data_IF_812428526743
#
_entry.id   IF_812428526743
#
_cell.length_a   1.000
_cell.length_b   1.000
_cell.length_c   1.000
_cell.angle_alpha   90.00
_cell.angle_beta   90.00
_cell.angle_gamma   90.00
#
_symmetry.space_group_name_H-M   'P 1'
#
loop_
_entity.id
_entity.type
_entity.pdbx_description
1 polymer ?
#
# COMPACT_ATOMS: atom_id res chain seq x y z
N UNK A 1 21.02 -19.83 -49.19
CA UNK A 1 21.36 -19.38 -47.98
C UNK A 1 19.68 -19.15 -47.12
N UNK A 2 19.31 -20.30 -46.25
CA UNK A 2 18.10 -19.74 -45.52
C UNK A 2 18.26 -18.69 -44.61
N UNK A 3 17.37 -17.49 -44.69
CA UNK A 3 17.00 -16.79 -43.26
C UNK A 3 16.46 -17.85 -42.52
N UNK A 4 16.84 -18.50 -41.82
CA UNK A 4 16.03 -18.63 -40.18
C UNK A 4 15.28 -17.56 -39.84
N UNK A 5 14.14 -17.52 -40.32
CA UNK A 5 12.55 -16.90 -39.02
C UNK A 5 13.60 -16.95 -37.38
N UNK A 6 14.43 -16.04 -37.02
CA UNK A 6 14.50 -15.80 -35.22
C UNK A 6 13.33 -15.69 -35.01
N UNK A 7 12.53 -16.53 -34.34
CA UNK A 7 11.55 -16.38 -33.50
C UNK A 7 11.51 -15.70 -32.44
N UNK A 8 11.28 -14.52 -32.44
CA UNK A 8 11.90 -13.14 -31.54
C UNK A 8 10.85 -14.43 -29.82
N UNK A 9 11.64 -14.51 -29.20
CA UNK A 9 10.80 -15.30 -27.81
C UNK A 9 10.50 -14.16 -27.00
N UNK A 10 9.41 -14.26 -26.84
CA UNK A 10 8.42 -13.55 -25.27
C UNK A 10 9.12 -12.67 -24.60
N UNK A 11 10.65 -13.98 -23.91
CA UNK A 11 11.35 -13.22 -22.91
C UNK A 11 13.03 -12.37 -23.60
N UNK A 12 12.99 -12.55 -24.87
CA UNK A 12 13.92 -11.18 -25.84
C UNK A 12 13.00 -9.92 -25.58
N UNK A 13 12.53 -9.62 -25.52
CA UNK A 13 11.15 -8.26 -25.67
C UNK A 13 11.65 -7.71 -23.89
N UNK A 14 11.81 -8.84 -22.87
CA UNK A 14 11.78 -7.97 -21.82
C UNK A 14 13.33 -7.58 -21.89
N UNK A 15 13.06 -6.53 -20.78
CA UNK A 15 14.17 -5.69 -20.38
C UNK A 15 15.30 -6.34 -19.66
N UNK A 16 16.64 -6.71 -20.54
CA UNK A 16 17.32 -7.52 -19.94
C UNK A 16 18.45 -6.18 -18.82
N UNK A 17 17.94 -6.13 -17.70
CA UNK A 17 18.50 -5.19 -16.93
C UNK A 17 19.88 -5.79 -16.45
N UNK A 18 20.88 -4.88 -16.56
CA UNK A 18 22.33 -5.29 -15.29
C UNK A 18 21.78 -5.89 -14.33
N UNK A 19 22.87 -6.63 -13.50
CA UNK A 19 22.80 -6.95 -11.93
C UNK A 19 22.51 -5.91 -10.92
N UNK A 20 23.14 -4.81 -11.10
CA UNK A 20 23.92 -3.57 -10.54
C UNK A 20 22.22 -2.73 -10.80
N UNK A 21 21.55 -2.47 -11.72
CA UNK A 21 20.42 -1.99 -11.58
C UNK A 21 19.35 -2.86 -11.23
N UNK A 22 19.03 -3.68 -11.56
CA UNK A 22 17.96 -4.78 -10.80
C UNK A 22 18.25 -4.54 -9.71
N UNK A 23 19.32 -5.22 -8.57
CA UNK A 23 19.29 -4.84 -7.28
C UNK A 23 18.87 -3.29 -6.53
N UNK A 24 19.14 -2.22 -7.67
CA UNK A 24 18.69 -1.17 -7.20
C UNK A 24 17.41 -0.62 -7.16
N UNK A 25 16.72 -1.58 -8.53
CA UNK A 25 15.26 -1.43 -8.33
C UNK A 25 14.94 -2.57 -7.80
N UNK A 26 15.07 -3.53 -6.87
CA UNK A 26 15.01 -4.26 -5.82
C UNK A 26 14.68 -3.62 -4.59
N UNK A 27 15.95 -2.75 -4.12
CA UNK A 27 15.87 -2.15 -2.71
C UNK A 27 14.85 -0.85 -2.67
N UNK A 28 14.28 0.01 -4.29
CA UNK A 28 14.10 1.46 -4.10
C UNK A 28 12.68 0.46 -4.40
N UNK A 29 12.51 -0.51 -4.79
CA UNK A 29 11.01 -1.03 -4.59
C UNK A 29 10.56 -1.87 -3.14
N UNK A 30 11.22 -2.21 -2.89
CA UNK A 30 11.36 -2.62 -1.10
C UNK A 30 10.76 -1.25 -0.08
N UNK A 31 11.82 -0.19 -0.81
CA UNK A 31 11.94 0.81 0.58
C UNK A 31 10.20 1.70 0.59
N UNK A 32 10.31 1.97 -0.91
CA UNK A 32 9.00 2.22 -1.44
C UNK A 32 7.52 1.44 -0.58
N UNK A 33 7.59 0.24 -0.47
CA UNK A 33 6.55 -0.84 -0.23
C UNK A 33 6.61 -0.53 1.21
N UNK A 34 7.33 -0.51 1.69
CA UNK A 34 7.83 -0.56 3.51
C UNK A 34 6.94 0.98 3.82
N UNK A 35 7.36 2.07 3.12
CA UNK A 35 7.13 3.39 3.73
C UNK A 35 5.65 3.36 3.36
N UNK A 36 4.75 3.16 1.98
CA UNK A 36 3.57 3.71 1.94
C UNK A 36 2.58 2.13 2.88
N UNK A 37 3.12 0.77 3.14
CA UNK A 37 2.28 0.21 3.87
C UNK A 37 2.57 0.25 4.74
N UNK A 38 3.38 1.21 5.57
CA UNK A 38 3.39 1.45 7.15
C UNK A 38 2.56 3.02 7.02
N UNK A 39 2.53 3.63 6.35
CA UNK A 39 1.46 4.63 5.59
C UNK A 39 0.02 4.22 5.97
N UNK A 40 -0.46 3.68 5.34
CA UNK A 40 -1.48 3.03 5.39
C UNK A 40 -2.05 1.91 6.63
N UNK A 41 -1.19 1.63 7.07
CA UNK A 41 -1.13 0.53 8.34
C UNK A 41 -1.66 1.82 9.45
N UNK A 42 -0.59 2.82 9.64
CA UNK A 42 -1.17 4.15 10.74
C UNK A 42 -2.66 4.75 10.02
N UNK A 43 -2.97 5.01 8.56
CA UNK A 43 -4.13 5.38 8.69
C UNK A 43 -5.46 4.61 8.87
N UNK A 44 -4.97 3.28 8.80
CA UNK A 44 -5.81 2.54 9.11
C UNK A 44 -6.31 2.30 10.56
N UNK A 45 -4.96 1.93 11.31
CA UNK A 45 -5.41 2.27 13.10
C UNK A 45 -6.17 3.86 13.52
N UNK A 46 -5.40 4.78 12.37
CA UNK A 46 -6.48 6.01 12.98
C UNK A 46 -8.03 5.93 13.02
N UNK A 47 -8.08 5.10 11.88
CA UNK A 47 -9.97 4.84 11.63
C UNK A 47 -10.59 3.76 12.28
N UNK A 48 -9.88 2.97 12.87
CA UNK A 48 -10.19 1.72 13.23
C UNK A 48 -10.48 1.94 14.85
N UNK A 49 -9.22 3.17 15.12
CA UNK A 49 -9.62 3.94 16.57
C UNK A 49 -10.77 4.34 16.54
N UNK A 50 -10.80 5.73 16.03
CA UNK A 50 -12.04 6.91 15.63
C UNK A 50 -12.65 6.81 16.80
N UNK A 51 -13.68 6.22 17.18
CA UNK A 51 -15.02 5.85 17.54
C UNK A 51 -14.33 5.74 19.00
N UNK A 52 -13.38 4.87 19.19
CA UNK A 52 -12.78 4.55 21.01
C UNK A 52 -12.53 6.28 21.73
N UNK A 53 -11.65 6.88 20.54
CA UNK A 53 -11.17 8.55 20.61
C UNK A 53 -12.94 9.19 21.23
N UNK A 54 -13.21 9.49 20.52
CA UNK A 54 -14.45 10.21 20.29
C UNK A 54 -15.00 9.73 21.56
N UNK A 55 -15.62 8.39 22.28
CA UNK A 55 -16.56 8.27 23.04
C UNK A 55 -15.94 9.09 24.57
N UNK A 56 -14.42 8.82 24.54
CA UNK A 56 -13.63 8.92 25.54
C UNK A 56 -13.67 10.81 25.64
N UNK A 57 -13.33 11.15 23.98
CA UNK A 57 -13.34 12.89 24.47
C UNK A 57 -15.01 13.39 24.86
N UNK A 58 -15.74 12.40 24.04
CA UNK A 58 -17.43 12.87 24.82
C UNK A 58 -17.58 12.53 26.61
N UNK A 59 -17.31 11.68 26.83
CA UNK A 59 -17.29 11.51 28.51
C UNK A 59 -16.74 12.38 29.50
N UNK A 60 -15.09 12.82 28.51
CA UNK A 60 -14.63 13.93 29.30
C UNK A 60 -14.97 15.50 29.41
N UNK A 61 -15.75 15.14 28.15
CA UNK A 61 -16.73 16.86 27.86
C UNK A 61 -17.62 16.34 28.83
N UNK A 62 -18.31 15.81 28.83
CA UNK A 62 -19.82 15.89 29.69
C UNK A 62 -19.14 15.82 31.53
N UNK A 63 -18.04 15.44 31.51
CA UNK A 63 -17.50 15.26 32.91
C UNK A 63 -16.99 16.87 33.59
N UNK A 64 -16.17 17.19 32.56
CA UNK A 64 -16.12 18.55 32.55
C UNK A 64 -16.83 19.62 32.47
N UNK A 65 -18.32 19.47 31.82
CA UNK A 65 -19.23 20.03 32.44
C UNK A 65 -19.81 19.98 33.72
N UNK A 66 -20.23 18.97 34.15
CA UNK A 66 -20.83 18.42 35.23
C UNK A 66 -20.22 19.01 36.03
N UNK A 67 -18.65 19.41 36.14
CA UNK A 67 -17.69 19.92 37.08
C UNK A 67 -17.66 21.42 37.25
N UNK A 68 -18.68 21.94 36.44
CA UNK A 68 -18.70 23.32 36.25
C UNK A 68 -16.95 24.05 35.57
N UNK A 69 -16.35 23.33 35.29
CA UNK A 69 -14.93 23.91 34.23
C UNK A 69 -15.31 24.37 33.40
N UNK A 70 -16.82 24.64 33.03
CA UNK A 70 -16.82 25.90 31.82
C UNK A 70 -18.47 25.22 31.25
N UNK A 71 -19.41 26.34 30.03
CA UNK A 71 -20.30 26.81 30.83
C UNK A 71 -20.92 25.94 29.60
N UNK A 72 -22.44 25.68 28.89
CA UNK A 72 -23.07 24.74 28.11
C UNK A 72 -22.82 25.43 26.74
N UNK A 73 -22.37 26.77 26.45
CA UNK A 73 -21.92 26.92 24.58
C UNK A 73 -20.62 26.06 24.97
N UNK A 74 -19.43 26.09 25.51
CA UNK A 74 -18.31 25.99 25.13
C UNK A 74 -18.67 24.28 25.19
N UNK A 75 -19.41 23.84 25.82
CA UNK A 75 -19.79 21.99 25.49
C UNK A 75 -20.45 21.46 24.56
N UNK A 76 -21.28 22.15 24.04
CA UNK A 76 -21.73 22.45 22.52
C UNK A 76 -20.39 22.50 21.64
N UNK A 77 -19.57 23.05 21.68
CA UNK A 77 -18.35 23.89 20.78
C UNK A 77 -17.82 22.26 21.12
N UNK A 78 -17.43 22.43 21.75
CA UNK A 78 -16.20 20.95 22.16
C UNK A 78 -17.47 19.73 21.41
N UNK A 79 -18.56 19.28 21.34
CA UNK A 79 -19.22 18.17 21.25
C UNK A 79 -18.89 18.03 19.25
N UNK A 80 -19.37 19.42 19.11
CA UNK A 80 -19.50 19.36 17.32
C UNK A 80 -18.39 19.26 17.10
N UNK A 81 -16.75 20.03 17.57
CA UNK A 81 -15.23 19.66 17.01
C UNK A 81 -14.70 18.21 17.26
N UNK A 82 -15.30 17.50 18.37
CA UNK A 82 -15.22 16.21 18.63
C UNK A 82 -15.58 15.42 17.47
N UNK A 83 -17.07 15.99 17.43
CA UNK A 83 -17.60 14.54 16.28
C UNK A 83 -17.19 15.51 14.80
N UNK A 84 -17.09 15.87 14.61
CA UNK A 84 -15.98 16.79 13.15
C UNK A 84 -14.53 15.60 12.94
N UNK A 85 -14.31 15.96 14.20
CA UNK A 85 -12.22 15.18 14.21
C UNK A 85 -12.63 13.56 13.91
N UNK A 86 -13.40 13.27 14.77
CA UNK A 86 -14.31 11.94 14.46
C UNK A 86 -14.10 11.74 13.02
N UNK A 87 -15.07 12.13 11.95
CA UNK A 87 -15.14 11.78 10.68
C UNK A 87 -14.14 12.36 10.18
N UNK A 88 -13.25 12.83 10.73
CA UNK A 88 -11.84 13.03 9.32
C UNK A 88 -11.16 11.95 9.87
N UNK A 89 -10.86 11.66 11.46
CA UNK A 89 -10.01 10.24 11.77
C UNK A 89 -10.71 9.03 10.93
N UNK A 90 -12.31 8.56 10.94
CA UNK A 90 -12.63 7.50 10.38
C UNK A 90 -12.37 7.53 8.78
N UNK A 91 -12.76 8.64 8.11
CA UNK A 91 -12.83 8.78 6.81
C UNK A 91 -11.49 9.58 6.09
N UNK A 92 -10.15 9.54 7.01
CA UNK A 92 -9.12 9.63 6.15
C UNK A 92 -8.42 8.84 5.28
N UNK A 93 -8.91 7.13 6.17
CA UNK A 93 -8.27 6.15 5.36
C UNK A 93 -8.76 5.60 3.91
N UNK A 94 -9.70 6.45 3.53
CA UNK A 94 -10.49 6.29 2.16
C UNK A 94 -9.50 7.32 1.06
N UNK A 95 -8.86 8.68 1.27
CA UNK A 95 -8.01 8.82 0.82
C UNK A 95 -6.94 8.66 1.02
N UNK A 96 -5.99 8.53 2.32
CA UNK A 96 -4.90 8.29 2.47
C UNK A 96 -4.63 6.96 2.48
N UNK A 97 -5.55 5.52 2.80
CA UNK A 97 -5.26 4.63 1.72
C UNK A 97 -5.09 4.35 0.72
N UNK A 98 -6.27 4.85 -0.30
CA UNK A 98 -6.01 4.45 -1.43
C UNK A 98 -4.45 5.27 -2.35
N UNK A 99 -3.92 6.23 -1.69
CA UNK A 99 -3.01 6.96 -1.92
C UNK A 99 -1.29 5.66 -1.49
N UNK A 100 -1.90 5.42 -0.51
CA UNK A 100 -0.68 4.58 0.54
C UNK A 100 -0.90 3.23 -0.67
N UNK A 101 -2.18 2.26 -1.16
CA UNK A 101 -2.23 0.89 -1.76
C UNK A 101 -1.62 1.40 -3.13
N UNK A 102 -1.85 2.34 -4.17
CA UNK A 102 -1.29 2.99 -5.53
C UNK A 102 0.39 2.79 -4.80
N UNK A 103 1.18 3.41 -3.85
CA UNK A 103 2.66 3.59 -3.33
C UNK A 103 2.85 2.54 -3.27
N UNK A 104 2.31 1.63 -2.47
CA UNK A 104 2.90 0.03 -2.42
C UNK A 104 2.97 -0.78 -3.56
N UNK A 105 1.93 -0.46 -4.34
CA UNK A 105 1.44 -1.65 -6.06
C UNK A 105 2.90 -0.88 -7.29
N UNK A 106 3.21 0.72 -6.97
CA UNK A 106 4.51 0.83 -7.73
C UNK A 106 5.70 0.32 -6.87
N UNK A 107 5.99 0.20 -5.52
CA UNK A 107 6.61 -0.65 -5.19
C UNK A 107 7.08 -1.73 -5.66
N UNK A 108 5.86 -2.81 -5.51
CA UNK A 108 6.09 -4.28 -5.57
C UNK A 108 5.93 -4.55 -7.32
N UNK A 109 5.83 -3.68 -8.20
CA UNK A 109 6.34 -3.14 -9.27
C UNK A 109 7.71 -3.37 -10.13
N UNK A 110 8.45 -2.54 -9.13
CA UNK A 110 10.07 -2.58 -9.24
C UNK A 110 10.59 -3.41 -8.66
N UNK A 111 9.79 -4.04 -7.82
CA UNK A 111 10.26 -5.25 -6.70
C UNK A 111 10.39 -6.53 -8.14
N UNK A 112 8.80 -5.97 -8.85
CA UNK A 112 8.41 -7.71 -10.05
C UNK A 112 9.76 -7.29 -10.90
N UNK A 113 9.86 -6.10 -11.59
CA UNK A 113 10.92 -6.00 -12.55
C UNK A 113 12.12 -6.23 -12.21
N UNK A 114 12.87 -6.39 -11.39
CA UNK A 114 13.79 -6.67 -10.44
C UNK A 114 14.17 -8.31 -10.22
N UNK A 115 13.50 -8.73 -9.98
CA UNK A 115 13.28 -10.32 -9.94
C UNK A 115 13.01 -10.82 -11.62
N UNK A 116 12.60 -10.09 -12.06
CA UNK A 116 12.45 -11.32 -14.04
C UNK A 116 13.71 -10.38 -14.31
N UNK A 117 14.36 -9.22 -14.18
CA UNK A 117 15.77 -8.80 -14.26
C UNK A 117 16.56 -10.18 -14.25
N UNK A 118 16.26 -10.82 -12.74
CA UNK A 118 17.29 -11.88 -12.73
C UNK A 118 17.09 -13.23 -13.11
N UNK A 119 15.96 -13.47 -13.05
CA UNK A 119 15.53 -14.44 -13.31
C UNK A 119 15.72 -14.69 -15.68
N UNK A 120 15.82 -13.70 -15.64
CA UNK A 120 17.14 -14.03 -17.41
C UNK A 120 18.36 -13.60 -17.42
N UNK A 121 18.60 -13.49 -16.49
CA UNK A 121 20.16 -12.99 -16.44
C UNK A 121 20.94 -14.34 -16.58
N UNK A 122 21.82 -14.76 -17.44
CA UNK A 122 22.24 -16.03 -17.96
C UNK A 122 23.65 -16.05 -16.62
N UNK A 123 24.31 -15.52 -16.12
CA UNK A 123 25.03 -15.45 -15.10
C UNK A 123 24.61 -15.98 -14.02
N UNK A 124 23.47 -16.63 -14.02
CA UNK A 124 22.86 -17.25 -12.64
C UNK A 124 22.05 -19.07 -13.11
N UNK A 125 22.46 -19.33 -12.00
CA UNK A 125 22.22 -20.91 -12.60
C UNK A 125 20.98 -21.39 -12.14
N UNK A 126 20.68 -22.28 -13.54
CA UNK A 126 19.42 -22.61 -13.86
C UNK A 126 18.13 -22.36 -12.83
N UNK A 127 18.47 -23.36 -11.42
CA UNK A 127 17.72 -23.52 -10.32
C UNK A 127 17.31 -21.87 -9.95
N UNK A 128 18.12 -21.07 -9.26
CA UNK A 128 18.05 -20.08 -8.97
C UNK A 128 17.34 -18.69 -9.75
N UNK A 129 17.68 -19.20 -11.24
CA UNK A 129 16.60 -18.16 -12.18
C UNK A 129 15.31 -18.55 -12.12
N UNK A 130 15.23 -20.04 -11.89
CA UNK A 130 13.54 -20.50 -11.40
C UNK A 130 13.03 -19.87 -10.08
N UNK A 131 13.70 -19.87 -9.39
CA UNK A 131 13.20 -19.50 -8.19
C UNK A 131 12.78 -17.61 -8.36
N UNK A 132 13.78 -16.95 -8.97
CA UNK A 132 13.62 -15.78 -8.67
C UNK A 132 12.00 -15.60 -9.86
N UNK A 133 11.78 -16.46 -11.11
CA UNK A 133 10.39 -16.35 -11.75
C UNK A 133 9.47 -16.75 -10.88
N UNK A 134 9.83 -17.80 -9.55
CA UNK A 134 8.42 -18.20 -9.08
C UNK A 134 8.35 -17.02 -7.94
N UNK A 135 9.06 -16.28 -7.39
CA UNK A 135 9.24 -14.96 -6.92
C UNK A 135 8.49 -13.73 -7.27
N UNK A 136 8.86 -13.80 -8.74
CA UNK A 136 8.37 -12.43 -9.16
C UNK A 136 7.08 -12.60 -9.71
N UNK A 137 6.46 -14.18 -10.09
CA UNK A 137 4.81 -14.49 -10.52
C UNK A 137 4.37 -14.79 -8.94
N UNK A 138 4.39 -15.04 -8.24
CA UNK A 138 3.80 -14.89 -6.73
C UNK A 138 3.94 -13.61 -6.65
N UNK A 139 4.66 -12.87 -6.45
CA UNK A 139 4.67 -11.08 -6.42
C UNK A 139 3.60 -10.48 -7.47
N UNK A 140 3.47 -10.96 -8.88
CA UNK A 140 2.38 -10.62 -9.30
C UNK A 140 0.98 -11.16 -9.55
N UNK A 141 0.76 -12.17 -8.61
CA UNK A 141 -0.57 -12.57 -8.39
C UNK A 141 -0.99 -11.82 -7.87
N UNK A 142 0.12 -11.69 -6.17
CA UNK A 142 -0.37 -11.00 -5.31
C UNK A 142 -1.12 -9.34 -5.58
N UNK A 143 -0.50 -8.69 -6.61
CA UNK A 143 -0.61 -7.30 -7.10
C UNK A 143 -2.51 -7.65 -7.58
N UNK A 144 -1.98 -8.47 -8.63
CA UNK A 144 -3.51 -8.55 -9.56
C UNK A 144 -4.44 -9.06 -8.48
N UNK A 145 -4.32 -9.80 -7.27
CA UNK A 145 -5.46 -10.01 -6.59
C UNK A 145 -5.81 -8.79 -5.65
N UNK A 146 -4.62 -8.38 -5.33
CA UNK A 146 -4.96 -7.07 -3.82
C UNK A 146 -5.32 -5.94 -5.14
N UNK A 147 -5.47 -5.89 -6.31
CA UNK A 147 -5.89 -4.72 -6.89
C UNK A 147 -6.99 -4.87 -8.16
N UNK A 148 -7.34 -6.43 -7.80
CA UNK A 148 -9.02 -6.73 -8.13
C UNK A 148 -9.87 -6.89 -7.19
N UNK A 149 -9.56 -6.91 -6.11
CA UNK A 149 -10.00 -7.07 -4.59
C UNK A 149 -10.58 -5.66 -4.09
N UNK A 150 -9.86 -4.75 -4.61
CA UNK A 150 -10.12 -3.48 -3.99
C UNK A 150 -11.08 -2.81 -5.08
N UNK A 151 -10.95 -3.13 -6.23
CA UNK A 151 -11.60 -2.26 -7.20
C UNK A 151 -13.50 -2.49 -7.29
N UNK A 152 -13.87 -4.12 -6.65
CA UNK A 152 -14.57 -4.66 -6.10
C UNK A 152 -15.38 -4.27 -4.93
N UNK A 153 -13.98 -3.78 -4.31
CA UNK A 153 -14.70 -3.30 -2.34
C UNK A 153 -15.37 -1.58 -2.85
N UNK A 154 -14.84 -1.05 -3.85
CA UNK A 154 -16.03 0.35 -4.29
C UNK A 154 -17.44 0.04 -4.46
N UNK A 155 -17.48 -0.95 -4.10
CA UNK A 155 -19.19 -0.89 -4.03
C UNK A 155 -20.07 0.29 -2.95
N UNK A 156 -20.35 1.22 -3.27
CA UNK A 156 -21.30 1.48 -2.33
C UNK A 156 -22.72 0.96 -1.75
N UNK A 157 -22.21 1.13 -0.47
CA UNK A 157 -23.32 0.57 1.00
C UNK A 157 -23.39 1.89 1.58
#
# INVERSE_FOLDING_TARGET
MGTEDRKVKLYDLLPIMDKKKATKFLIYGLLVAIMFGTILMISKSIADNAYTWFLIENQQNKMNYMQGLYGYNDYIEKLERTTLLYYWMDFQVVIVGNIARIGVNIGLFFIVIAFFSFALNDQFDEKSRRIYLILASAILFVIMVTTFFSQIALQIS
#
